data_IF_888121964539
#
_entry.id   IF_888121964539
#
_cell.length_a   1.000
_cell.length_b   1.000
_cell.length_c   1.000
_cell.angle_alpha   90.00
_cell.angle_beta   90.00
_cell.angle_gamma   90.00
#
_symmetry.space_group_name_H-M   'P 1'
#
loop_
_entity.id
_entity.type
_entity.pdbx_description
1 polymer ?
#
# COMPACT_ATOMS: atom_id res chain seq x y z
N UNK A 1 11.09 -2.81 -5.85
CA UNK A 1 10.20 -3.69 -5.47
C UNK A 1 8.71 -4.17 -5.59
N UNK A 2 8.05 -4.81 -6.22
CA UNK A 2 6.53 -4.81 -5.99
C UNK A 2 6.28 -6.48 -5.06
N UNK A 3 5.10 -6.36 -4.26
CA UNK A 3 5.07 -7.11 -3.47
C UNK A 3 3.23 -7.27 -2.74
N UNK A 4 2.87 -8.65 -3.35
CA UNK A 4 1.37 -8.56 -3.50
C UNK A 4 0.56 -8.93 -2.17
N UNK A 5 -0.42 -9.18 -2.03
CA UNK A 5 -1.58 -9.72 -1.04
C UNK A 5 -2.41 -9.88 -1.54
N UNK A 6 -3.34 -10.77 -1.79
CA UNK A 6 -4.69 -11.20 -2.38
C UNK A 6 -5.75 -11.13 -0.67
N UNK A 7 -6.24 -10.16 -0.68
CA UNK A 7 -7.20 -10.48 0.36
C UNK A 7 -8.59 -10.56 0.27
N UNK A 8 -9.29 -10.00 -1.20
CA UNK A 8 -10.23 -10.16 -1.55
C UNK A 8 -11.72 -8.87 -1.01
N UNK A 9 -12.48 -8.32 -1.72
CA UNK A 9 -13.34 -7.24 -1.73
C UNK A 9 -14.10 -7.39 -0.87
N UNK A 10 -14.63 -8.78 -0.60
CA UNK A 10 -15.76 -8.42 0.75
C UNK A 10 -15.09 -9.40 2.32
N UNK A 11 -13.56 -9.12 2.10
CA UNK A 11 -13.30 -9.06 3.73
C UNK A 11 -13.21 -8.04 4.19
N UNK A 12 -13.83 -7.98 5.44
CA UNK A 12 -13.63 -6.60 6.34
C UNK A 12 -12.48 -5.93 6.52
N UNK A 13 -11.32 -6.51 6.75
CA UNK A 13 -9.97 -5.68 6.44
C UNK A 13 -9.79 -4.94 5.53
N UNK A 14 -9.83 -5.39 4.37
CA UNK A 14 -9.57 -4.62 3.00
C UNK A 14 -10.70 -3.69 3.31
N UNK A 15 -12.06 -3.67 3.43
CA UNK A 15 -13.13 -2.72 3.80
C UNK A 15 -12.70 -1.71 4.78
N UNK A 16 -12.14 -1.83 6.16
CA UNK A 16 -11.98 -1.11 6.67
C UNK A 16 -10.36 -0.14 6.26
N UNK A 17 -9.81 -0.86 5.55
CA UNK A 17 -8.27 -0.04 4.72
C UNK A 17 -8.58 0.88 3.92
N UNK A 18 -9.80 0.81 3.02
CA UNK A 18 -10.32 2.07 1.80
C UNK A 18 -11.07 2.73 2.60
N UNK A 19 -11.29 2.44 3.76
CA UNK A 19 -12.66 4.03 4.60
C UNK A 19 -12.04 4.32 6.06
N UNK A 20 -10.77 3.61 6.72
CA UNK A 20 -10.32 4.23 7.25
C UNK A 20 -9.74 5.61 7.36
N UNK A 21 -9.26 6.62 7.81
CA UNK A 21 -8.38 7.85 7.85
C UNK A 21 -7.24 7.24 8.50
N UNK A 22 -5.72 7.38 7.08
CA UNK A 22 -4.70 7.04 7.88
C UNK A 22 -4.15 8.59 8.86
N UNK A 23 -3.94 8.59 9.82
CA UNK A 23 -3.67 9.82 10.43
C UNK A 23 -2.08 10.46 9.86
N UNK A 24 -2.10 11.70 9.93
CA UNK A 24 -0.90 12.53 9.36
C UNK A 24 0.09 11.87 9.65
N UNK A 25 0.70 11.05 11.02
CA UNK A 25 1.96 10.58 11.52
C UNK A 25 2.31 8.90 10.52
N UNK A 26 1.24 8.44 9.93
CA UNK A 26 0.79 7.11 9.35
C UNK A 26 1.41 7.06 8.40
N UNK A 27 0.97 7.88 7.38
CA UNK A 27 1.16 8.15 5.95
C UNK A 27 0.26 8.90 5.40
N UNK A 28 0.66 9.16 4.17
CA UNK A 28 -0.35 10.22 2.96
C UNK A 28 -1.39 9.37 1.94
N UNK A 29 -2.58 9.34 2.34
CA UNK A 29 -3.42 8.79 1.50
C UNK A 29 -4.01 9.80 -0.20
N UNK A 30 -4.38 8.97 -0.82
CA UNK A 30 -4.60 9.96 -1.66
C UNK A 30 -5.81 8.61 -2.39
N UNK A 31 -6.86 9.29 -2.52
CA UNK A 31 -7.91 8.14 -3.02
C UNK A 31 -8.55 8.60 -4.26
N UNK A 32 -8.71 7.27 -5.22
CA UNK A 32 -9.22 7.60 -6.83
C UNK A 32 -9.80 6.50 -7.39
N UNK A 33 -10.96 6.92 -7.94
CA UNK A 33 -11.83 5.44 -8.98
C UNK A 33 -11.06 5.79 -10.23
N UNK A 34 -10.73 4.52 -10.46
CA UNK A 34 -10.36 3.37 -11.33
C UNK A 34 -11.42 3.30 -12.77
N UNK A 35 -11.82 3.72 -13.41
CA UNK A 35 -12.69 4.04 -14.58
C UNK A 35 -11.85 3.59 -15.85
N UNK A 36 -11.09 3.00 -16.25
CA UNK A 36 -10.02 2.55 -17.50
C UNK A 36 -10.14 3.57 -18.28
N UNK A 37 -10.73 4.52 -18.17
CA UNK A 37 -10.76 5.58 -18.81
C UNK A 37 -11.83 5.90 -19.25
N UNK A 38 -13.20 5.35 -18.70
CA UNK A 38 -14.44 5.04 -19.72
C UNK A 38 -14.88 6.16 -18.39
N UNK A 39 -15.36 7.57 -18.66
CA UNK A 39 -16.16 8.00 -17.40
C UNK A 39 -17.75 7.73 -17.36
N UNK A 40 -17.95 6.83 -17.81
CA UNK A 40 -19.41 6.03 -17.83
C UNK A 40 -19.18 4.92 -17.17
N UNK A 41 -18.25 4.13 -16.67
CA UNK A 41 -17.92 2.45 -16.75
C UNK A 41 -18.64 2.66 -15.59
N UNK A 42 -19.92 1.68 -15.65
CA UNK A 42 -21.08 1.13 -14.57
C UNK A 42 -19.82 0.24 -13.35
N UNK A 43 -18.73 0.15 -13.69
CA UNK A 43 -18.05 -1.01 -12.73
C UNK A 43 -16.26 -0.23 -12.64
N UNK A 44 -17.02 0.73 -12.23
CA UNK A 44 -15.41 1.37 -12.11
C UNK A 44 -14.86 1.31 -10.80
N UNK A 45 -14.13 1.46 -9.95
CA UNK A 45 -13.33 0.75 -8.80
C UNK A 45 -12.56 1.78 -8.00
N UNK A 46 -13.34 1.92 -6.75
CA UNK A 46 -12.41 2.69 -5.49
C UNK A 46 -11.26 2.02 -5.60
N UNK A 47 -10.33 2.80 -5.44
CA UNK A 47 -8.88 2.50 -5.29
C UNK A 47 -7.85 3.26 -4.45
N UNK A 48 -6.57 3.04 -3.77
CA UNK A 48 -6.63 3.67 -2.79
C UNK A 48 -4.92 3.97 -2.41
N UNK A 49 -4.19 5.05 -2.78
CA UNK A 49 -2.63 4.31 -2.06
C UNK A 49 -2.39 5.29 -1.01
N UNK A 50 -1.43 4.85 -0.40
CA UNK A 50 -0.93 5.03 1.27
C UNK A 50 0.50 5.08 1.28
N UNK A 51 0.65 6.59 0.98
CA UNK A 51 2.51 6.48 0.85
C UNK A 51 2.60 6.91 2.21
N UNK A 52 3.96 5.42 2.69
CA UNK A 52 3.82 5.06 4.08
C UNK A 52 6.01 5.59 4.59
N UNK A 53 6.14 6.17 3.80
CA UNK A 53 7.70 6.50 3.60
C UNK A 53 8.34 7.44 2.48
N UNK A 54 9.37 8.34 2.69
CA UNK A 54 9.83 8.68 1.40
C UNK A 54 9.39 10.34 1.52
N UNK A 55 8.16 10.49 1.73
CA UNK A 55 7.51 11.99 2.09
C UNK A 55 8.38 12.94 3.26
N UNK A 56 8.87 12.42 4.19
CA UNK A 56 9.83 13.69 5.20
C UNK A 56 11.25 13.50 4.75
N UNK A 57 11.37 14.81 5.03
CA UNK A 57 13.07 15.53 5.10
C UNK A 57 13.76 13.94 5.82
N UNK A 58 14.96 13.42 5.25
CA UNK A 58 15.60 12.53 5.55
C UNK A 58 15.27 10.93 5.28
N UNK A 59 14.34 10.92 5.20
CA UNK A 59 13.70 9.58 4.66
C UNK A 59 14.64 8.86 3.48
N UNK A 60 15.68 8.39 3.20
CA UNK A 60 16.30 7.62 1.86
C UNK A 60 15.09 6.22 1.21
N UNK A 61 14.10 5.92 1.89
CA UNK A 61 13.44 4.84 1.20
C UNK A 61 12.05 5.59 1.51
N UNK A 62 11.77 5.14 -0.17
CA UNK A 62 9.79 5.78 -0.59
C UNK A 62 9.64 4.36 -0.81
N UNK A 63 8.27 4.57 -0.07
CA UNK A 63 7.56 3.12 0.07
C UNK A 63 6.16 3.35 -0.19
N UNK A 64 4.93 2.62 -0.63
CA UNK A 64 3.80 3.37 -0.38
C UNK A 64 2.99 1.91 -1.05
N UNK A 65 1.59 1.72 -0.20
CA UNK A 65 0.63 0.83 -0.43
C UNK A 65 -0.33 1.14 -1.56
N UNK A 66 -0.60 0.18 -2.07
CA UNK A 66 -1.67 0.24 -3.18
C UNK A 66 -2.91 -0.85 -3.06
N UNK A 67 -4.42 -0.30 -3.38
CA UNK A 67 -5.10 -0.84 -2.78
C UNK A 67 -6.30 -1.21 -3.68
N UNK A 68 -6.41 -1.70 -4.10
CA UNK A 68 -7.45 -1.91 -5.62
C UNK A 68 -7.90 -3.46 -5.96
N UNK A 69 -9.28 -3.76 -6.75
CA UNK A 69 -9.63 -4.50 -7.15
C UNK A 69 -9.58 -6.03 -5.83
N UNK A 70 -9.50 -5.93 -4.38
CA UNK A 70 -9.32 -6.75 -3.20
C UNK A 70 -7.98 -7.24 -3.30
N UNK A 71 -6.93 -6.36 -3.89
CA UNK A 71 -5.59 -6.66 -3.56
C UNK A 71 -4.83 -5.45 -3.06
N UNK A 72 -3.78 -5.94 -2.37
CA UNK A 72 -2.76 -4.94 -1.50
C UNK A 72 -1.14 -5.33 -1.80
N UNK A 73 -0.95 -4.17 -2.61
CA UNK A 73 0.29 -4.16 -2.88
C UNK A 73 1.95 -3.56 -2.12
N UNK A 74 2.25 -3.74 -1.88
CA UNK A 74 3.52 -3.11 -1.34
C UNK A 74 4.73 -2.53 -2.54
N UNK A 75 4.48 -1.51 -2.77
CA UNK A 75 6.14 -0.89 -3.68
C UNK A 75 6.67 0.04 -3.14
N UNK A 76 8.25 -0.63 -3.31
CA UNK A 76 9.52 0.07 -2.15
C UNK A 76 10.76 0.55 -2.83
N UNK A 77 11.46 1.63 -2.85
CA UNK A 77 12.65 1.34 -3.35
C UNK A 77 13.78 1.26 -2.75
N UNK A 78 13.58 0.76 -1.29
CA UNK A 78 14.27 0.04 -0.42
C UNK A 78 15.37 -1.22 -1.13
N UNK A 79 16.14 -1.27 -1.27
CA UNK A 79 17.12 -2.54 -1.40
C UNK A 79 17.15 -3.68 -0.64
N UNK A 80 16.78 -4.63 -1.33
CA UNK A 80 16.71 -5.92 -0.55
C UNK A 80 17.83 -5.86 0.20
N UNK A 81 17.66 -6.16 1.64
CA UNK A 81 19.10 -6.27 2.81
C UNK A 81 18.71 -7.84 2.80
N UNK A 82 18.86 -8.93 2.33
CA UNK A 82 18.57 -10.44 2.16
C UNK A 82 18.16 -11.11 0.76
N UNK A 83 18.37 -12.13 1.21
CA UNK A 83 18.32 -13.11 0.16
C UNK A 83 16.71 -13.21 0.01
N UNK A 84 16.17 -13.29 -1.66
CA UNK A 84 14.57 -13.98 -1.76
C UNK A 84 14.12 -14.80 -0.71
N UNK A 85 14.81 -16.03 0.03
CA UNK A 85 14.44 -16.82 0.82
C UNK A 85 13.88 -16.46 1.95
N UNK A 86 14.45 -15.23 2.27
CA UNK A 86 14.04 -14.71 3.57
C UNK A 86 12.75 -13.77 3.89
N UNK A 87 12.43 -13.94 5.15
CA UNK A 87 11.08 -13.23 5.70
C UNK A 87 10.98 -11.57 5.03
N UNK A 88 9.83 -11.58 4.16
CA UNK A 88 9.88 -9.96 4.17
C UNK A 88 10.11 -8.54 5.10
N UNK A 89 9.83 -8.90 6.04
CA UNK A 89 10.30 -8.23 7.19
C UNK A 89 11.84 -8.21 7.30
N UNK A 90 12.95 -9.31 6.66
CA UNK A 90 14.39 -9.29 6.82
C UNK A 90 14.68 -8.88 5.38
N UNK A 91 13.90 -8.47 4.30
CA UNK A 91 14.50 -8.09 3.15
C UNK A 91 14.59 -6.75 2.93
N UNK A 92 12.93 -6.28 3.52
CA UNK A 92 12.38 -4.93 3.54
C UNK A 92 12.50 -4.80 5.10
N UNK A 93 12.87 -4.27 5.65
CA UNK A 93 12.86 -4.01 7.43
C UNK A 93 12.10 -2.48 7.33
N UNK A 94 12.37 -1.44 6.56
CA UNK A 94 12.10 -0.61 6.29
C UNK A 94 10.93 0.06 6.55
N UNK A 95 10.67 -0.58 5.28
CA UNK A 95 9.18 -0.46 4.03
C UNK A 95 8.09 -1.59 4.85
N UNK A 96 8.70 -2.84 5.51
CA UNK A 96 7.67 -3.71 5.97
C UNK A 96 7.31 -2.95 7.65
N UNK A 97 7.91 -2.51 8.14
CA UNK A 97 7.85 -1.57 9.26
C UNK A 97 6.83 -0.32 9.30
N UNK A 98 7.13 0.19 7.97
CA UNK A 98 6.33 1.35 8.04
C UNK A 98 4.80 0.74 7.24
N UNK A 99 4.78 -0.13 6.16
CA UNK A 99 3.17 -0.57 6.06
C UNK A 99 2.85 -1.17 7.44
N UNK A 100 3.58 -1.83 8.23
CA UNK A 100 2.58 -2.16 9.40
C UNK A 100 1.70 -1.59 10.32
N UNK A 101 2.11 0.05 10.09
CA UNK A 101 1.70 0.87 10.82
C UNK A 101 0.26 1.41 9.94
N UNK A 102 -0.01 1.07 8.97
CA UNK A 102 -0.99 1.11 7.96
C UNK A 102 -2.14 0.26 8.07
N UNK A 103 -1.39 -1.16 8.17
CA UNK A 103 -2.32 -2.44 8.30
C UNK A 103 -2.52 -2.79 9.25
N UNK A 104 -2.68 -2.64 10.16
CA UNK A 104 -3.66 -2.67 11.77
C UNK A 104 -4.77 -2.72 11.89
#
# INVERSE_FOLDING_TARGET
MMLSAVIGRDDHRYSRLMTNDTTQGQGITVDYRGDSGNLNAADASDCRYVIVSGFRLNETVAGYLSMGHGTIDLFTTEAPAADRSQPLAQRYPESVSAARRVLR
#
